data_IF_906834831418
#
_entry.id   IF_906834831418
#
_cell.length_a   1.000
_cell.length_b   1.000
_cell.length_c   1.000
_cell.angle_alpha   90.00
_cell.angle_beta   90.00
_cell.angle_gamma   90.00
#
_symmetry.space_group_name_H-M   'P 1'
#
loop_
_entity.id
_entity.type
_entity.pdbx_description
1 polymer ?
#
# COMPACT_ATOMS: atom_id res chain seq x y z
N UNK A 1 -2.25 7.71 20.59
CA UNK A 1 -0.70 8.01 20.02
C UNK A 1 -0.95 8.34 18.59
N UNK A 2 -1.31 9.99 18.19
CA UNK A 2 -1.03 10.39 16.84
C UNK A 2 0.33 10.12 16.44
N UNK A 3 0.69 9.52 15.17
CA UNK A 3 2.10 9.51 14.82
C UNK A 3 2.57 10.71 14.15
N UNK A 4 3.40 11.26 14.81
CA UNK A 4 4.22 12.30 13.75
C UNK A 4 4.68 12.20 12.38
N UNK A 5 4.17 13.30 11.48
CA UNK A 5 4.25 13.56 10.38
C UNK A 5 5.07 12.89 9.82
N UNK A 6 6.25 12.58 10.19
CA UNK A 6 7.08 11.69 9.48
C UNK A 6 7.39 10.20 9.99
N UNK A 7 6.29 9.43 10.83
CA UNK A 7 6.05 8.13 10.85
C UNK A 7 5.38 7.11 9.67
N UNK A 8 5.28 7.92 9.09
CA UNK A 8 4.29 7.24 7.99
C UNK A 8 4.83 7.25 6.73
N UNK A 9 5.25 6.00 6.29
CA UNK A 9 5.88 5.60 5.00
C UNK A 9 4.35 5.83 3.69
N UNK A 10 5.09 6.29 3.09
CA UNK A 10 3.79 6.62 1.85
C UNK A 10 4.37 6.21 0.67
N UNK A 11 4.15 5.26 -0.22
CA UNK A 11 4.78 4.35 -1.20
C UNK A 11 3.75 4.66 -2.27
N UNK A 12 4.07 5.36 -2.84
CA UNK A 12 3.20 5.31 -4.20
C UNK A 12 4.04 4.58 -5.77
N UNK A 13 2.88 3.73 -5.82
CA UNK A 13 2.61 2.59 -6.95
C UNK A 13 1.47 2.97 -7.91
N UNK A 14 1.84 2.71 -9.09
CA UNK A 14 0.63 2.93 -10.43
C UNK A 14 -0.02 1.65 -10.13
N UNK A 15 -1.23 1.35 -10.66
CA UNK A 15 -1.98 0.60 -10.98
C UNK A 15 -1.34 -0.01 -12.39
N UNK A 16 -2.00 -1.80 -12.48
CA UNK A 16 -1.49 -2.85 -13.62
C UNK A 16 -0.46 -3.31 -12.88
N UNK A 17 -0.08 -3.24 -14.16
CA UNK A 17 1.37 -4.76 -13.77
C UNK A 17 2.14 -4.27 -12.50
N UNK A 18 2.72 -3.27 -12.61
CA UNK A 18 3.60 -2.86 -11.24
C UNK A 18 2.96 -2.92 -10.15
N UNK A 19 1.78 -2.54 -9.35
CA UNK A 19 1.06 -2.97 -8.50
C UNK A 19 0.51 -4.64 -8.46
N UNK A 20 0.68 -5.35 -8.97
CA UNK A 20 0.16 -6.96 -9.02
C UNK A 20 1.55 -7.35 -9.02
N UNK A 21 2.29 -7.01 -9.18
CA UNK A 21 4.19 -7.70 -8.97
C UNK A 21 4.70 -6.92 -7.51
N UNK A 22 4.38 -5.80 -7.30
CA UNK A 22 5.21 -5.66 -6.25
C UNK A 22 4.21 -5.73 -4.64
N UNK A 23 3.15 -5.97 -4.89
CA UNK A 23 1.90 -6.36 -3.73
C UNK A 23 2.43 -7.88 -3.32
N UNK A 24 3.47 -8.68 -3.72
CA UNK A 24 3.70 -9.99 -3.28
C UNK A 24 4.82 -9.86 -2.41
N UNK A 25 5.91 -8.65 -3.28
CA UNK A 25 7.21 -8.17 -2.65
C UNK A 25 7.43 -7.29 -1.03
N UNK A 26 6.07 -6.64 -1.04
CA UNK A 26 5.85 -5.91 -0.15
C UNK A 26 5.16 -6.52 1.27
N UNK A 27 4.62 -7.70 0.61
CA UNK A 27 3.54 -8.58 1.51
C UNK A 27 4.76 -9.60 2.27
N UNK A 28 6.00 -9.93 1.64
CA UNK A 28 6.93 -10.45 2.47
C UNK A 28 7.72 -9.47 2.97
N UNK A 29 7.61 -8.17 3.07
CA UNK A 29 7.77 -7.11 4.22
C UNK A 29 7.34 -7.10 5.09
N UNK A 30 5.86 -8.11 5.01
CA UNK A 30 4.93 -7.43 6.23
C UNK A 30 3.95 -6.68 5.94
N UNK A 31 4.19 -6.29 4.72
CA UNK A 31 3.30 -4.72 4.61
C UNK A 31 2.05 -5.11 3.25
N UNK A 32 0.99 -5.39 3.30
CA UNK A 32 0.06 -5.74 2.91
C UNK A 32 -1.02 -4.39 3.03
N UNK A 33 -1.70 -4.43 1.61
CA UNK A 33 -2.80 -3.76 1.87
C UNK A 33 -4.33 -4.36 2.60
N UNK A 34 -5.06 -3.48 3.37
CA UNK A 34 -6.54 -4.43 3.97
C UNK A 34 -7.50 -4.35 2.93
N UNK A 35 -7.08 -3.96 2.33
CA UNK A 35 -8.53 -4.10 0.94
C UNK A 35 -8.56 -3.95 -0.60
N UNK A 36 -8.87 -4.51 -1.56
CA UNK A 36 -8.38 -4.29 -2.78
C UNK A 36 -8.01 -3.21 -3.64
N UNK A 37 -7.04 -2.55 -3.82
CA UNK A 37 -6.32 -1.82 -4.21
C UNK A 37 -7.22 -2.13 -6.07
N UNK A 38 -7.09 -2.74 -6.54
CA UNK A 38 -7.46 -2.94 -8.07
C UNK A 38 -9.11 -2.81 -8.31
N UNK A 39 -9.95 -2.87 -7.18
CA UNK A 39 -11.40 -2.46 -7.30
C UNK A 39 -11.96 -1.09 -6.90
N UNK A 40 -10.89 -1.01 -5.94
CA UNK A 40 -11.06 0.13 -5.23
C UNK A 40 -10.48 1.70 -5.91
N UNK A 41 -11.70 2.58 -6.22
CA UNK A 41 -11.75 3.99 -6.25
C UNK A 41 -10.65 4.83 -5.88
N UNK A 42 -10.31 4.36 -4.40
CA UNK A 42 -9.57 4.88 -3.47
C UNK A 42 -8.14 5.33 -4.26
N UNK A 43 -7.26 6.21 -3.96
CA UNK A 43 -6.00 6.66 -4.48
C UNK A 43 -5.48 6.05 -3.23
N UNK A 44 -5.93 6.16 -2.03
CA UNK A 44 -5.04 6.06 -0.62
C UNK A 44 -5.62 4.89 0.03
N UNK A 45 -4.45 3.80 0.34
CA UNK A 45 -4.88 2.84 1.09
C UNK A 45 -3.93 2.70 2.43
N UNK A 46 -4.70 1.89 3.49
CA UNK A 46 -3.90 1.89 4.97
C UNK A 46 -3.27 0.61 4.19
N UNK A 47 -1.55 0.36 5.01
CA UNK A 47 -1.24 -0.96 4.95
C UNK A 47 -1.19 -1.36 6.43
N UNK A 48 -0.66 -2.43 6.57
CA UNK A 48 -0.37 -3.53 7.76
C UNK A 48 1.13 -2.62 7.90
#
# INVERSE_FOLDING_TARGET
MKPAKGEQLTIALTKGRILSETLPLLAEAGVSPLESVEQSRKLIFPTT
#
